data_IF_961352130311
#
_entry.id   IF_961352130311
#
_cell.length_a   1.000
_cell.length_b   1.000
_cell.length_c   1.000
_cell.angle_alpha   90.00
_cell.angle_beta   90.00
_cell.angle_gamma   90.00
#
_symmetry.space_group_name_H-M   'P 1'
#
loop_
_entity.id
_entity.type
_entity.pdbx_description
1 polymer ?
#
# COMPACT_ATOMS: atom_id res chain seq x y z
N UNK A 1 26.44 14.59 -13.04
CA UNK A 1 25.65 14.64 -14.79
C UNK A 1 24.33 14.49 -14.62
N UNK A 2 23.72 15.33 -15.72
CA UNK A 2 22.52 15.30 -15.73
C UNK A 2 22.11 14.46 -16.76
N UNK A 3 21.28 13.30 -16.33
CA UNK A 3 20.71 12.34 -17.76
C UNK A 3 19.15 13.41 -18.82
N UNK A 4 19.96 13.85 -19.60
CA UNK A 4 19.23 14.94 -20.85
C UNK A 4 17.42 13.81 -20.85
N UNK A 5 16.46 14.34 -20.04
CA UNK A 5 14.90 13.75 -20.20
C UNK A 5 15.15 13.60 -21.98
N UNK A 6 15.15 12.04 -22.31
CA UNK A 6 14.78 11.72 -24.18
C UNK A 6 13.70 11.90 -24.27
N UNK A 7 13.12 12.42 -25.22
CA UNK A 7 11.72 12.75 -25.31
C UNK A 7 11.21 10.87 -26.15
N UNK A 8 10.19 10.54 -25.23
CA UNK A 8 10.25 9.18 -25.23
C UNK A 8 9.24 8.69 -26.97
N UNK A 9 9.70 7.69 -27.51
CA UNK A 9 9.80 7.33 -28.94
C UNK A 9 8.24 7.42 -28.98
N UNK A 10 7.12 7.22 -30.16
CA UNK A 10 6.03 7.06 -30.20
C UNK A 10 5.80 5.47 -29.84
N UNK A 11 6.94 4.40 -29.86
CA UNK A 11 6.63 3.11 -29.90
C UNK A 11 6.77 2.78 -28.05
N UNK A 12 7.64 3.92 -27.43
CA UNK A 12 7.65 3.90 -26.78
C UNK A 12 6.55 4.31 -25.55
N UNK A 13 5.74 5.66 -25.79
CA UNK A 13 4.56 5.98 -25.23
C UNK A 13 3.55 4.93 -25.72
N UNK A 14 3.39 4.06 -26.88
CA UNK A 14 1.98 3.56 -26.67
C UNK A 14 2.98 1.79 -25.99
N UNK A 15 3.77 1.44 -25.94
CA UNK A 15 4.15 0.29 -24.85
C UNK A 15 3.52 1.19 -23.15
N UNK A 16 3.71 2.21 -23.00
CA UNK A 16 3.42 2.72 -21.69
C UNK A 16 2.12 3.36 -21.44
N UNK A 17 1.08 3.24 -22.54
CA UNK A 17 -0.26 2.96 -22.64
C UNK A 17 -0.37 1.63 -22.18
N UNK A 18 -0.18 0.98 -23.31
CA UNK A 18 -0.71 -0.67 -23.09
C UNK A 18 -0.53 -1.08 -21.66
N UNK A 19 1.03 -0.59 -21.04
CA UNK A 19 0.94 -1.10 -19.90
C UNK A 19 -0.06 -0.65 -18.50
N UNK A 20 -0.12 0.58 -19.17
CA UNK A 20 -0.84 1.39 -18.31
C UNK A 20 -2.24 0.49 -18.11
N UNK A 21 -3.28 0.61 -19.13
CA UNK A 21 -4.45 -0.21 -19.40
C UNK A 21 -3.48 -1.51 -18.51
N UNK A 22 -3.05 -2.35 -19.14
CA UNK A 22 -3.12 -3.37 -18.44
C UNK A 22 -3.08 -3.58 -16.65
N UNK A 23 -2.27 -2.83 -16.44
CA UNK A 23 -2.19 -2.02 -14.68
C UNK A 23 -3.53 -1.85 -14.04
N UNK A 24 -4.33 -1.33 -14.90
CA UNK A 24 -5.84 -0.79 -14.64
C UNK A 24 -6.62 -1.45 -14.27
N UNK A 25 -6.58 -2.64 -15.43
CA UNK A 25 -7.64 -3.95 -15.44
C UNK A 25 -7.11 -4.92 -14.45
N UNK A 26 -5.88 -4.81 -14.19
CA UNK A 26 -5.58 -5.99 -12.80
C UNK A 26 -5.95 -5.71 -11.98
N UNK A 27 -5.75 -4.10 -11.52
CA UNK A 27 -6.50 -3.37 -10.16
C UNK A 27 -7.89 -3.05 -9.89
N UNK A 28 -8.47 -2.86 -11.08
CA UNK A 28 -10.26 -3.44 -11.03
C UNK A 28 -10.66 -4.58 -11.20
N UNK A 29 -9.96 -5.96 -11.42
CA UNK A 29 -10.17 -7.17 -11.26
C UNK A 29 -10.40 -7.11 -9.86
N UNK A 30 -8.89 -6.88 -9.27
CA UNK A 30 -9.02 -7.27 -7.80
C UNK A 30 -9.54 -6.18 -6.66
N UNK A 31 -10.21 -5.42 -7.16
CA UNK A 31 -11.49 -4.85 -6.26
C UNK A 31 -12.26 -5.08 -6.70
N UNK A 32 -12.86 -5.86 -7.64
CA UNK A 32 -14.25 -6.38 -8.07
C UNK A 32 -14.11 -7.69 -6.96
N UNK A 33 -13.47 -8.12 -6.87
CA UNK A 33 -13.44 -9.49 -5.99
C UNK A 33 -13.14 -9.32 -4.63
N UNK A 34 -12.88 -8.22 -4.45
CA UNK A 34 -12.28 -7.23 -2.84
C UNK A 34 -13.79 -7.32 -2.62
N UNK A 35 -15.04 -6.51 -3.84
CA UNK A 35 -16.09 -6.17 -3.07
C UNK A 35 -16.79 -7.25 -3.09
N UNK A 36 -17.18 -8.49 -3.82
CA UNK A 36 -17.73 -9.32 -3.72
C UNK A 36 -17.75 -10.50 -2.99
N UNK A 37 -16.06 -10.68 -2.16
CA UNK A 37 -15.63 -11.31 -1.59
C UNK A 37 -15.31 -11.09 -0.37
N UNK A 38 -15.35 -9.74 0.47
CA UNK A 38 -14.01 -9.15 1.37
C UNK A 38 -15.30 -8.86 2.40
N UNK A 39 -16.57 -9.01 2.17
CA UNK A 39 -17.59 -9.25 3.16
C UNK A 39 -16.93 -8.08 4.01
N UNK A 40 -16.80 -6.82 3.32
CA UNK A 40 -16.55 -5.64 4.33
C UNK A 40 -17.94 -5.15 4.35
N UNK A 41 -17.99 -4.30 5.43
CA UNK A 41 -19.17 -3.21 5.39
C UNK A 41 -19.40 -1.69 5.04
N UNK A 42 -19.04 -2.09 3.56
CA UNK A 42 -19.29 -0.77 2.48
C UNK A 42 -20.47 -0.09 1.96
N UNK A 43 -20.78 0.89 1.94
CA UNK A 43 -21.78 1.40 1.55
C UNK A 43 -22.44 0.19 -0.52
N UNK A 44 -23.60 0.43 -1.11
CA UNK A 44 -23.70 -0.41 -2.12
C UNK A 44 -23.20 0.55 -2.99
N UNK A 45 -22.92 1.93 -3.36
CA UNK A 45 -22.21 2.26 -4.08
C UNK A 45 -20.60 3.08 -3.55
N UNK A 46 -19.79 2.07 -2.72
CA UNK A 46 -18.63 2.56 -2.50
C UNK A 46 -17.92 2.29 -3.69
N UNK A 47 -16.62 3.35 -3.25
CA UNK A 47 -15.20 3.73 -4.83
C UNK A 47 -14.13 2.91 -4.19
N UNK A 48 -13.19 2.67 -5.18
CA UNK A 48 -12.08 2.04 -4.76
C UNK A 48 -11.08 2.47 -3.59
N UNK A 49 -11.03 3.79 -3.42
CA UNK A 49 -10.14 3.82 -2.36
C UNK A 49 -10.88 3.78 -0.72
N UNK A 50 -12.33 3.39 -0.97
CA UNK A 50 -13.16 3.00 0.30
C UNK A 50 -12.74 1.09 0.38
N UNK A 51 -12.33 0.56 -0.65
CA UNK A 51 -12.06 -0.36 -0.32
C UNK A 51 -11.10 -0.78 0.39
N UNK A 52 -10.06 0.20 -0.39
CA UNK A 52 -8.44 0.11 0.22
C UNK A 52 -8.83 0.93 1.20
N UNK A 53 -9.29 1.62 1.68
CA UNK A 53 -9.11 1.61 3.35
C UNK A 53 -9.41 0.66 4.71
N UNK A 54 -10.50 0.02 3.77
CA UNK A 54 -11.21 -1.03 4.65
C UNK A 54 -10.33 -2.53 4.76
N UNK A 55 -9.33 -2.81 3.28
CA UNK A 55 -8.65 -3.29 3.41
C UNK A 55 -7.17 -2.83 4.54
N UNK A 56 -7.03 -1.63 4.13
CA UNK A 56 -5.94 -1.61 5.37
C UNK A 56 -6.19 -2.15 6.49
N UNK A 57 -7.55 -1.58 6.91
CA UNK A 57 -7.67 -1.49 8.53
C UNK A 57 -7.79 -2.99 8.58
N UNK A 58 -8.10 -3.88 7.67
CA UNK A 58 -8.07 -5.42 8.14
C UNK A 58 -6.64 -5.69 8.39
N UNK A 59 -5.71 -5.23 7.96
CA UNK A 59 -4.88 -5.58 7.33
C UNK A 59 -3.94 -5.05 8.44
N UNK A 60 -4.74 -4.21 9.25
CA UNK A 60 -3.48 -3.59 11.12
C UNK A 60 -3.04 -2.23 10.31
N UNK A 61 -3.30 -1.58 9.18
CA UNK A 61 -2.85 -0.62 8.92
C UNK A 61 -3.56 0.67 9.29
N UNK A 62 -3.59 1.69 9.48
CA UNK A 62 -4.16 3.15 9.77
C UNK A 62 -4.11 3.64 8.65
N UNK A 63 -5.35 4.12 8.46
CA UNK A 63 -5.34 4.92 7.12
C UNK A 63 -6.03 6.28 7.27
N UNK A 64 -5.15 7.46 7.49
CA UNK A 64 -5.84 8.70 7.69
C UNK A 64 -6.95 9.58 6.41
N UNK A 65 -7.76 10.45 6.58
CA UNK A 65 -8.56 11.10 6.28
C UNK A 65 -8.05 11.77 4.95
N UNK A 66 -6.71 11.95 4.65
CA UNK A 66 -5.77 12.91 3.75
C UNK A 66 -5.03 11.89 3.15
N UNK A 67 -5.04 10.59 3.25
CA UNK A 67 -4.81 9.23 2.58
C UNK A 67 -3.13 9.16 3.13
N UNK A 68 -3.34 9.72 3.68
CA UNK A 68 -1.94 8.58 5.16
C UNK A 68 -1.73 7.25 5.44
N UNK A 69 -1.17 6.77 5.22
CA UNK A 69 -1.25 5.43 5.86
C UNK A 69 0.07 4.83 6.29
N UNK A 70 0.03 4.36 7.45
CA UNK A 70 1.08 3.46 8.90
C UNK A 70 0.52 2.55 9.30
N UNK A 71 1.32 1.77 9.41
CA UNK A 71 1.57 0.55 10.38
C UNK A 71 1.41 0.71 11.96
N UNK A 72 0.32 0.61 12.43
CA UNK A 72 0.83 0.73 13.96
C UNK A 72 1.50 -0.69 13.92
N UNK A 73 2.98 -0.29 14.77
CA UNK A 73 3.40 -1.85 14.94
C UNK A 73 3.25 -2.26 16.35
N UNK A 74 2.16 -3.65 16.34
CA UNK A 74 1.67 -4.01 17.18
C UNK A 74 2.91 -4.33 18.45
N UNK A 75 2.62 -3.24 19.34
CA UNK A 75 3.50 -3.02 20.74
C UNK A 75 3.28 -4.25 21.74
N UNK A 76 2.10 -5.14 21.18
CA UNK A 76 1.52 -6.30 22.06
C UNK A 76 2.23 -7.12 21.87
N UNK A 77 3.20 -7.45 20.78
CA UNK A 77 4.22 -8.92 20.42
C UNK A 77 5.53 -8.26 21.04
N UNK A 78 5.40 -7.08 21.56
CA UNK A 78 6.94 -6.64 21.36
C UNK A 78 7.39 -6.29 23.38
N UNK A 79 6.32 -5.90 23.91
CA UNK A 79 5.92 -5.85 25.45
C UNK A 79 5.87 -7.42 25.84
N UNK A 80 5.86 -8.08 25.09
CA UNK A 80 5.71 -10.23 25.40
C UNK A 80 6.99 -10.64 24.61
N UNK A 81 7.68 -9.90 24.30
CA UNK A 81 8.70 -10.81 23.53
C UNK A 81 10.25 -10.85 24.55
N UNK A 82 10.37 -12.64 24.70
CA UNK A 82 11.37 -12.63 25.50
C UNK A 82 12.71 -11.88 25.25
N UNK A 83 13.41 -11.30 26.56
CA UNK A 83 14.47 -10.20 26.35
C UNK A 83 15.85 -10.62 25.61
N UNK A 84 15.51 -11.92 25.27
CA UNK A 84 16.70 -12.74 23.84
C UNK A 84 16.67 -11.99 22.78
N UNK A 85 15.66 -11.89 21.90
CA UNK A 85 15.16 -11.58 21.21
C UNK A 85 15.57 -10.26 20.69
N UNK A 86 15.49 -8.81 21.87
CA UNK A 86 15.81 -7.19 22.03
C UNK A 86 16.82 -6.96 21.07
N UNK A 87 18.17 -8.29 20.77
CA UNK A 87 19.36 -7.63 19.92
C UNK A 87 19.59 -7.78 18.69
N UNK A 88 18.61 -8.43 17.80
CA UNK A 88 18.61 -8.02 16.61
C UNK A 88 18.12 -6.76 16.11
N UNK A 89 19.29 -6.35 15.79
CA UNK A 89 19.54 -5.14 15.24
C UNK A 89 18.49 -4.76 13.84
N UNK A 90 17.62 -4.89 13.88
CA UNK A 90 16.40 -4.06 12.89
C UNK A 90 15.82 -3.20 13.83
N UNK A 91 16.11 -2.93 14.97
CA UNK A 91 15.32 -1.59 15.85
C UNK A 91 15.72 -0.26 15.53
N UNK A 92 17.29 -0.16 15.16
CA UNK A 92 18.08 1.34 14.82
C UNK A 92 17.59 1.82 13.77
N UNK A 93 17.30 0.87 12.91
CA UNK A 93 16.87 1.48 11.27
C UNK A 93 15.10 1.92 11.42
N UNK A 94 13.93 1.57 11.77
CA UNK A 94 12.94 1.68 11.90
C UNK A 94 12.74 3.23 12.32
N UNK A 95 13.96 4.07 13.25
CA UNK A 95 13.28 5.35 13.68
C UNK A 95 13.55 6.18 12.74
N UNK A 96 14.39 5.51 11.59
CA UNK A 96 14.74 6.78 10.50
C UNK A 96 13.67 6.78 9.55
N UNK A 97 12.76 5.58 9.80
CA UNK A 97 11.69 5.81 8.45
C UNK A 97 10.69 6.46 8.50
N UNK A 98 10.42 7.55 10.25
CA UNK A 98 9.56 7.46 10.97
C UNK A 98 9.55 9.37 11.49
N UNK A 99 10.74 9.71 10.67
CA UNK A 99 10.74 11.36 10.37
C UNK A 99 10.13 12.17 9.12
N UNK A 100 9.10 12.71 8.91
CA UNK A 100 9.06 13.77 7.77
C UNK A 100 9.57 14.23 7.12
#
# INVERSE_FOLDING_TARGET
MTSGTRQPTWKERENNKRRERRRRAIAAKIFSGLRMYGNYKLPKHCDNNEVLKALCNEAGWTVEPDGTTYRKFVAELWCNLPEAFADIAWYSDLESYFSP
#
